data_IF_437452683487
#
_entry.id   IF_437452683487
#
_cell.length_a   1.000
_cell.length_b   1.000
_cell.length_c   1.000
_cell.angle_alpha   90.00
_cell.angle_beta   90.00
_cell.angle_gamma   90.00
#
_symmetry.space_group_name_H-M   'P 1'
#
loop_
_entity.id
_entity.type
_entity.pdbx_description
1 polymer ?
#
# COMPACT_ATOMS: atom_id res chain seq x y z
N UNK A 1 11.95 -0.46 -45.51
CA UNK A 1 13.29 0.05 -44.57
C UNK A 1 14.06 0.42 -45.50
N UNK A 2 14.76 -0.53 -46.37
CA UNK A 2 16.12 -0.92 -47.33
C UNK A 2 15.71 -0.27 -48.25
N UNK A 3 14.30 -0.34 -49.30
CA UNK A 3 13.91 0.62 -50.41
C UNK A 3 13.99 1.97 -50.39
N UNK A 4 13.50 2.65 -48.96
CA UNK A 4 13.59 4.10 -48.23
C UNK A 4 15.10 4.46 -48.50
N UNK A 5 15.54 3.91 -47.88
CA UNK A 5 17.37 4.24 -47.67
C UNK A 5 17.79 4.39 -48.99
N UNK A 6 17.63 3.29 -50.00
CA UNK A 6 18.56 3.38 -50.99
C UNK A 6 17.28 5.01 -51.92
N UNK A 7 16.14 5.00 -51.53
CA UNK A 7 15.59 5.89 -52.60
C UNK A 7 15.87 7.61 -51.82
N UNK A 8 17.30 7.38 -50.77
CA UNK A 8 17.74 8.57 -50.25
C UNK A 8 19.24 9.04 -50.72
N UNK A 9 19.76 7.76 -51.38
CA UNK A 9 21.00 7.72 -51.65
C UNK A 9 21.68 6.73 -50.54
N UNK A 10 21.72 6.32 -49.23
CA UNK A 10 22.07 5.96 -48.73
C UNK A 10 22.59 4.45 -48.85
N UNK A 11 23.56 3.96 -49.72
CA UNK A 11 24.46 3.04 -49.88
C UNK A 11 25.06 2.14 -48.83
N UNK A 12 24.64 0.85 -48.94
CA UNK A 12 25.28 -0.11 -47.53
C UNK A 12 26.83 0.15 -48.32
N UNK A 13 27.51 0.33 -46.89
CA UNK A 13 28.75 0.71 -46.63
C UNK A 13 29.52 -0.26 -45.47
N UNK A 14 30.65 -0.75 -45.68
CA UNK A 14 30.90 -1.60 -44.71
C UNK A 14 31.40 -1.64 -43.25
N UNK A 15 30.91 -1.78 -42.23
CA UNK A 15 31.24 -0.92 -41.04
C UNK A 15 31.59 -1.96 -39.86
N UNK A 16 32.92 -1.82 -39.32
CA UNK A 16 33.60 -2.58 -38.37
C UNK A 16 33.05 -3.56 -37.36
N UNK A 17 31.74 -2.67 -36.79
CA UNK A 17 30.91 -2.87 -35.63
C UNK A 17 29.89 -3.78 -36.26
N UNK A 18 29.02 -3.76 -37.26
CA UNK A 18 27.69 -3.99 -37.77
C UNK A 18 27.74 -4.82 -38.93
N UNK A 19 29.20 -4.92 -39.58
CA UNK A 19 29.16 -5.61 -41.01
C UNK A 19 28.56 -4.39 -42.21
N UNK A 20 27.15 -4.09 -42.33
CA UNK A 20 27.14 -3.06 -42.90
C UNK A 20 26.35 -1.88 -42.24
N UNK A 21 26.19 -0.84 -42.74
CA UNK A 21 25.61 0.22 -42.43
C UNK A 21 25.10 1.39 -43.62
N UNK A 22 24.16 1.72 -43.56
CA UNK A 22 23.57 2.76 -44.53
C UNK A 22 23.63 4.11 -43.77
N UNK A 23 24.20 5.59 -44.09
CA UNK A 23 23.99 7.00 -43.75
C UNK A 23 23.55 7.33 -44.90
N UNK A 24 23.10 8.34 -44.44
CA UNK A 24 22.45 9.74 -44.73
C UNK A 24 22.05 10.36 -43.94
N UNK A 25 23.66 11.82 -44.81
CA UNK A 25 23.51 13.03 -44.29
C UNK A 25 23.05 14.32 -44.44
N UNK A 26 21.66 14.30 -45.14
CA UNK A 26 21.51 15.12 -45.72
C UNK A 26 21.31 15.42 -46.86
N UNK A 27 20.44 16.24 -48.06
CA UNK A 27 21.05 16.80 -49.50
C UNK A 27 21.76 17.76 -49.39
N UNK A 28 21.73 18.77 -48.50
CA UNK A 28 22.34 20.34 -48.49
C UNK A 28 23.55 20.18 -47.43
N UNK A 29 24.60 20.32 -48.40
CA UNK A 29 25.90 20.71 -47.66
C UNK A 29 25.87 22.01 -47.30
N UNK A 30 26.05 21.63 -46.01
CA UNK A 30 26.42 22.95 -45.28
C UNK A 30 27.44 24.12 -45.60
N UNK A 31 28.06 25.32 -46.79
CA UNK A 31 28.20 25.89 -46.70
C UNK A 31 29.32 26.49 -45.51
N UNK A 32 30.37 26.79 -45.61
CA UNK A 32 30.93 26.96 -44.51
C UNK A 32 30.83 28.84 -44.74
N UNK A 33 29.97 29.09 -43.69
CA UNK A 33 29.88 30.30 -42.97
C UNK A 33 31.51 31.17 -42.98
N UNK A 34 31.63 32.16 -43.49
CA UNK A 34 33.39 32.83 -43.28
C UNK A 34 33.22 33.21 -42.13
N UNK A 35 33.94 32.37 -41.47
CA UNK A 35 34.71 32.91 -39.96
C UNK A 35 35.25 33.70 -40.28
N UNK A 36 34.67 35.56 -39.99
CA UNK A 36 35.45 36.17 -39.29
C UNK A 36 36.18 36.08 -38.05
N UNK A 37 37.74 36.28 -38.79
CA UNK A 37 38.69 36.16 -37.92
C UNK A 37 39.04 37.62 -37.29
N UNK A 38 37.54 37.78 -36.57
CA UNK A 38 37.68 39.46 -35.53
C UNK A 38 38.31 38.25 -34.46
N UNK A 39 39.44 39.69 -33.72
CA UNK A 39 39.88 39.39 -32.93
C UNK A 39 39.09 39.18 -31.50
N UNK A 40 38.76 37.79 -31.13
CA UNK A 40 37.43 37.66 -29.78
C UNK A 40 38.34 38.41 -28.77
N UNK A 41 37.94 39.27 -28.52
CA UNK A 41 37.51 39.89 -27.18
C UNK A 41 37.67 39.23 -26.11
N UNK A 42 38.82 38.83 -25.03
CA UNK A 42 38.67 37.92 -24.35
C UNK A 42 37.77 38.25 -23.21
N UNK A 43 36.58 38.03 -23.09
CA UNK A 43 35.43 38.46 -21.87
C UNK A 43 36.06 38.17 -20.61
N UNK A 44 36.23 38.79 -19.64
CA UNK A 44 36.42 38.66 -18.31
C UNK A 44 35.56 37.03 -17.73
N UNK A 45 36.36 35.64 -17.70
CA UNK A 45 35.79 35.01 -16.96
C UNK A 45 34.82 35.13 -16.11
N UNK A 46 33.61 34.76 -16.13
CA UNK A 46 32.05 35.45 -15.01
C UNK A 46 33.29 34.47 -14.06
N UNK A 47 32.99 35.20 -12.84
CA UNK A 47 33.07 34.67 -11.30
C UNK A 47 31.95 33.12 -11.15
N UNK A 48 32.72 32.42 -10.86
CA UNK A 48 32.08 31.00 -10.60
C UNK A 48 31.44 31.36 -9.11
N UNK A 49 30.05 30.90 -9.12
CA UNK A 49 29.42 31.20 -7.90
C UNK A 49 30.41 29.63 -7.44
N UNK A 50 30.64 29.85 -5.75
CA UNK A 50 30.98 28.86 -4.59
C UNK A 50 30.29 27.20 -4.92
N UNK A 51 28.91 27.68 -5.05
CA UNK A 51 28.22 26.41 -4.87
C UNK A 51 29.05 25.24 -6.42
N UNK A 52 29.66 25.94 -7.36
CA UNK A 52 29.79 25.09 -8.54
C UNK A 52 30.90 23.94 -7.92
N UNK A 53 32.18 24.20 -6.69
CA UNK A 53 33.16 23.46 -6.35
C UNK A 53 32.63 22.84 -5.40
N UNK A 54 31.29 22.74 -4.08
CA UNK A 54 31.31 22.32 -3.48
C UNK A 54 30.49 20.51 -3.82
N UNK A 55 30.97 19.28 -3.06
CA UNK A 55 30.57 18.41 -3.32
C UNK A 55 28.67 18.45 -3.18
N UNK A 56 28.41 18.01 -4.01
CA UNK A 56 26.64 18.35 -3.99
C UNK A 56 26.28 17.15 -3.01
N UNK A 57 25.50 17.85 -2.03
CA UNK A 57 24.79 17.23 -1.10
C UNK A 57 24.45 15.19 -0.95
N UNK A 58 24.69 14.95 -0.16
CA UNK A 58 24.62 13.01 -0.13
C UNK A 58 23.42 13.54 -0.08
N UNK A 59 22.83 12.50 -1.12
CA UNK A 59 21.31 12.11 -1.44
C UNK A 59 20.82 11.68 -0.09
N UNK A 60 20.05 11.97 0.55
CA UNK A 60 19.31 11.40 1.76
C UNK A 60 18.47 9.98 0.78
N UNK A 61 19.33 8.63 1.18
CA UNK A 61 18.50 7.63 0.90
C UNK A 61 17.25 7.09 1.84
N UNK A 62 16.16 7.48 1.02
CA UNK A 62 14.98 7.43 1.74
C UNK A 62 15.08 6.26 2.55
N UNK A 63 14.32 6.19 4.09
CA UNK A 63 14.58 5.23 4.77
C UNK A 63 13.53 4.30 4.11
N UNK A 64 13.98 2.97 4.49
CA UNK A 64 12.73 1.75 3.31
C UNK A 64 11.66 2.11 4.03
N UNK A 65 10.64 1.74 3.17
CA UNK A 65 9.07 2.25 3.79
C UNK A 65 9.09 0.85 4.72
N UNK A 66 8.70 0.98 5.82
CA UNK A 66 8.18 0.03 6.83
C UNK A 66 6.85 -0.07 6.60
N UNK A 67 6.30 -1.36 5.49
CA UNK A 67 5.11 -1.80 5.30
C UNK A 67 4.15 -2.62 6.70
N UNK A 68 3.49 -1.53 7.49
CA UNK A 68 2.66 -2.27 8.46
C UNK A 68 2.74 -3.51 8.60
N UNK A 69 1.97 -4.21 7.58
CA UNK A 69 1.69 -5.67 6.93
C UNK A 69 2.76 -6.18 6.96
N UNK A 70 4.19 -6.17 6.72
CA UNK A 70 5.51 -6.55 6.75
C UNK A 70 5.96 -6.89 8.49
N UNK A 71 5.59 -5.89 9.17
CA UNK A 71 6.44 -6.18 10.53
C UNK A 71 5.54 -6.81 11.41
N UNK A 72 5.28 -8.23 10.78
CA UNK A 72 4.06 -9.40 11.31
C UNK A 72 4.68 -10.45 10.56
N UNK A 73 5.85 -10.65 10.14
CA UNK A 73 5.78 -12.45 9.64
C UNK A 73 5.55 -12.96 10.84
N UNK A 74 4.90 -13.69 10.88
CA UNK A 74 3.98 -15.11 11.63
C UNK A 74 5.44 -15.92 11.99
N UNK A 75 6.33 -15.65 12.96
CA UNK A 75 7.03 -16.63 13.57
C UNK A 75 6.77 -17.73 14.41
N UNK A 76 5.42 -18.16 13.76
CA UNK A 76 4.93 -19.30 14.42
C UNK A 76 4.92 -19.90 13.43
N UNK A 77 5.39 -20.98 13.33
CA UNK A 77 5.20 -22.39 12.30
C UNK A 77 3.78 -22.71 12.33
N UNK A 78 2.95 -22.77 11.16
CA UNK A 78 1.48 -23.17 11.62
C UNK A 78 1.89 -24.28 10.94
N UNK A 79 1.32 -25.36 11.22
CA UNK A 79 0.74 -26.63 10.72
C UNK A 79 0.27 -26.81 9.15
N UNK A 80 0.47 -27.90 8.71
CA UNK A 80 -0.77 -28.28 7.36
C UNK A 80 -1.53 -28.14 7.51
N UNK A 81 -2.25 -27.25 7.10
CA UNK A 81 -4.19 -26.34 7.01
C UNK A 81 -4.89 -27.89 7.46
N UNK A 82 -5.55 -28.52 7.90
CA UNK A 82 -6.57 -28.97 8.27
C UNK A 82 -7.69 -28.87 6.97
N UNK A 83 -8.60 -29.52 6.86
CA UNK A 83 -9.57 -29.59 5.92
C UNK A 83 -10.60 -28.43 6.46
N UNK A 84 -10.62 -28.22 7.79
CA UNK A 84 -11.35 -27.24 8.26
C UNK A 84 -10.74 -25.86 8.57
N UNK A 85 -9.64 -26.13 8.62
CA UNK A 85 -8.84 -24.64 8.56
C UNK A 85 -8.77 -24.27 7.26
N UNK A 86 -8.90 -25.03 5.64
CA UNK A 86 -8.48 -24.90 4.49
C UNK A 86 -10.58 -23.63 4.19
N UNK A 87 -11.27 -24.58 4.95
CA UNK A 87 -12.83 -24.24 4.67
C UNK A 87 -12.65 -22.91 5.21
N UNK A 88 -12.12 -22.68 6.76
CA UNK A 88 -12.50 -21.24 7.16
C UNK A 88 -11.18 -20.28 6.95
N UNK A 89 -10.80 -20.35 6.27
CA UNK A 89 -9.56 -19.78 5.16
C UNK A 89 -10.46 -18.99 4.14
N UNK A 90 -11.20 -20.19 3.22
CA UNK A 90 -11.77 -19.67 1.92
C UNK A 90 -13.34 -19.10 2.36
N UNK A 91 -13.60 -19.41 3.73
CA UNK A 91 -14.61 -18.37 4.49
C UNK A 91 -14.30 -17.19 4.39
N UNK A 92 -13.37 -16.68 5.38
CA UNK A 92 -12.44 -15.35 5.46
C UNK A 92 -12.84 -14.87 4.45
N UNK A 93 -11.80 -15.24 2.90
CA UNK A 93 -11.69 -14.69 1.90
C UNK A 93 -12.96 -13.90 0.92
N UNK A 94 -13.93 -14.76 1.13
CA UNK A 94 -15.26 -14.69 0.55
C UNK A 94 -15.92 -12.96 1.73
N UNK A 95 -16.07 -13.66 2.65
CA UNK A 95 -16.34 -12.71 3.47
C UNK A 95 -15.91 -10.88 3.44
N UNK A 96 -14.42 -11.19 2.87
CA UNK A 96 -13.69 -9.99 2.90
C UNK A 96 -13.98 -9.51 1.39
N UNK A 97 -14.49 -10.06 -0.03
CA UNK A 97 -14.66 -10.06 -0.81
C UNK A 97 -16.50 -9.27 -0.79
N UNK A 98 -16.78 -9.77 0.52
CA UNK A 98 -18.14 -8.75 0.04
C UNK A 98 -18.50 -7.83 1.27
N UNK A 99 -17.64 -7.53 2.13
CA UNK A 99 -17.23 -6.05 2.53
C UNK A 99 -16.76 -5.23 1.90
N UNK A 100 -15.89 -5.80 0.59
CA UNK A 100 -14.99 -4.64 -0.23
C UNK A 100 -16.63 -4.06 -0.95
N UNK A 101 -17.48 -5.22 -1.14
CA UNK A 101 -18.89 -4.38 -2.54
C UNK A 101 -20.23 -4.40 -2.07
N UNK A 102 -20.57 -5.07 -0.81
CA UNK A 102 -22.02 -4.51 -0.27
C UNK A 102 -22.12 -3.18 0.57
N UNK A 103 -21.07 -2.38 0.49
CA UNK A 103 -21.66 -0.99 1.30
C UNK A 103 -22.09 0.11 0.38
N UNK A 104 -21.62 -0.12 -1.12
CA UNK A 104 -21.88 0.46 -2.53
C UNK A 104 -23.47 -0.38 -2.68
N UNK A 105 -24.35 -1.23 -2.46
CA UNK A 105 -25.53 -1.29 -2.77
C UNK A 105 -26.31 -0.79 -1.56
N UNK A 106 -27.36 -0.91 -2.05
CA UNK A 106 -28.52 -0.46 -1.52
C UNK A 106 -28.78 -1.65 0.08
N UNK A 107 -29.60 -1.00 1.01
CA UNK A 107 -29.52 -1.97 1.84
C UNK A 107 -30.39 -3.32 1.63
N UNK A 108 -31.96 -2.86 1.51
CA UNK A 108 -32.57 -3.63 1.10
C UNK A 108 -32.45 -4.75 -0.30
N UNK A 109 -31.86 -4.28 -0.83
CA UNK A 109 -30.45 -5.36 -2.10
C UNK A 109 -29.90 -5.87 -1.79
N UNK A 110 -28.72 -5.56 -0.47
CA UNK A 110 -27.42 -6.28 0.03
C UNK A 110 -27.58 -7.72 -0.39
N UNK A 111 -28.54 -8.14 0.50
CA UNK A 111 -28.48 -9.75 0.56
C UNK A 111 -28.71 -10.77 -0.34
N UNK A 112 -29.74 -10.26 -1.34
CA UNK A 112 -29.61 -10.93 -2.69
C UNK A 112 -29.01 -10.61 -3.77
N UNK A 113 -27.79 -9.37 -3.68
CA UNK A 113 -26.62 -9.09 -4.13
C UNK A 113 -25.70 -10.06 -4.08
N UNK A 114 -25.26 -9.87 -2.47
CA UNK A 114 -24.51 -11.07 -1.99
C UNK A 114 -24.65 -12.34 -2.33
N UNK A 115 -25.59 -13.32 -2.26
CA UNK A 115 -26.27 -14.52 -2.57
C UNK A 115 -25.98 -14.78 -3.97
N UNK A 116 -25.97 -14.05 -5.12
CA UNK A 116 -26.11 -13.92 -6.55
C UNK A 116 -24.47 -13.68 -6.57
N UNK A 117 -23.93 -12.99 -5.99
CA UNK A 117 -22.46 -13.19 -6.09
C UNK A 117 -21.93 -14.15 -5.71
N UNK A 118 -21.97 -14.40 -4.61
CA UNK A 118 -21.56 -16.21 -4.02
C UNK A 118 -21.52 -17.07 -4.78
N UNK A 119 -22.91 -17.12 -5.90
CA UNK A 119 -23.06 -18.66 -6.32
C UNK A 119 -22.52 -18.01 -7.93
N UNK A 120 -23.02 -17.33 -8.44
CA UNK A 120 -22.31 -17.04 -9.73
C UNK A 120 -21.12 -16.87 -10.23
N UNK A 121 -20.65 -15.72 -9.45
CA UNK A 121 -18.90 -15.23 -9.66
C UNK A 121 -18.15 -16.33 -8.35
N UNK A 122 -18.15 -16.25 -7.41
CA UNK A 122 -17.65 -16.91 -6.24
C UNK A 122 -17.23 -18.56 -5.87
N UNK A 123 -18.15 -19.23 -7.32
CA UNK A 123 -18.22 -20.34 -7.26
C UNK A 123 -18.86 -20.76 -5.57
N UNK A 124 -19.88 -20.66 -5.09
CA UNK A 124 -19.84 -21.19 -3.81
C UNK A 124 -21.48 -22.35 -4.10
N UNK A 125 -21.31 -23.42 -4.17
CA UNK A 125 -22.28 -24.24 -5.06
C UNK A 125 -23.29 -24.45 -4.15
N UNK A 126 -23.03 -24.28 -2.63
CA UNK A 126 -24.16 -24.60 -1.47
C UNK A 126 -24.81 -23.73 -1.36
N UNK A 127 -26.31 -23.40 -1.60
CA UNK A 127 -26.42 -22.50 -1.72
C UNK A 127 -27.20 -21.89 0.21
N UNK A 128 -27.62 -22.95 0.89
CA UNK A 128 -27.49 -22.95 2.19
C UNK A 128 -26.22 -21.59 2.99
N UNK A 129 -24.92 -22.46 2.21
CA UNK A 129 -23.82 -21.71 2.87
C UNK A 129 -23.39 -20.22 2.10
N UNK A 130 -23.85 -20.15 0.91
CA UNK A 130 -24.33 -18.79 0.23
C UNK A 130 -25.21 -17.86 0.72
N UNK A 131 -26.53 -18.29 1.30
CA UNK A 131 -27.38 -17.35 2.40
C UNK A 131 -26.74 -16.81 3.39
N UNK A 132 -25.90 -17.99 4.04
CA UNK A 132 -25.46 -18.11 5.47
C UNK A 132 -24.30 -16.93 5.55
N UNK A 133 -23.14 -16.82 4.50
CA UNK A 133 -22.16 -15.79 4.02
C UNK A 133 -22.97 -14.05 3.87
N UNK A 134 -23.83 -14.33 3.26
CA UNK A 134 -24.27 -13.03 3.13
C UNK A 134 -24.96 -12.57 4.14
N UNK A 135 -26.06 -13.37 5.08
CA UNK A 135 -26.28 -13.09 6.35
C UNK A 135 -25.16 -12.31 7.05
N UNK A 136 -24.27 -13.30 6.92
CA UNK A 136 -23.11 -13.01 8.66
C UNK A 136 -22.67 -11.56 7.66
N UNK A 137 -22.68 -11.10 6.51
CA UNK A 137 -21.42 -10.12 6.07
C UNK A 137 -22.68 -8.63 6.09
N UNK A 138 -23.94 -8.88 6.05
CA UNK A 138 -25.20 -7.55 6.29
C UNK A 138 -24.80 -8.05 7.44
N UNK A 139 -25.09 -8.37 8.70
CA UNK A 139 -24.78 -8.33 10.38
C UNK A 139 -23.91 -7.52 10.74
N UNK A 140 -22.49 -7.88 9.90
CA UNK A 140 -21.01 -7.13 10.42
C UNK A 140 -21.87 -5.85 9.12
N UNK A 141 -21.96 -5.28 8.77
CA UNK A 141 -22.50 -4.52 7.87
C UNK A 141 -23.13 -3.16 8.43
N UNK A 142 -24.41 -3.84 9.23
CA UNK A 142 -25.33 -3.37 9.61
C UNK A 142 -24.84 -2.63 10.97
N UNK A 143 -23.72 -3.27 11.39
CA UNK A 143 -23.65 -3.57 13.36
C UNK A 143 -23.36 -1.91 13.26
N UNK A 144 -24.46 -1.33 14.17
CA UNK A 144 -24.16 0.36 14.27
C UNK A 144 -22.98 0.56 14.72
N UNK A 145 -22.16 0.15 15.72
CA UNK A 145 -21.20 0.57 16.31
C UNK A 145 -20.08 0.70 15.14
N UNK A 146 -20.09 0.16 13.63
CA UNK A 146 -19.37 0.57 12.61
C UNK A 146 -19.99 0.64 11.56
N UNK A 147 -21.53 0.79 11.50
CA UNK A 147 -22.06 1.10 9.83
C UNK A 147 -21.41 2.44 9.30
N UNK A 148 -21.30 3.14 9.79
CA UNK A 148 -20.70 4.33 9.55
C UNK A 148 -19.09 4.36 8.59
N UNK A 149 -18.22 3.33 8.66
CA UNK A 149 -17.13 2.65 8.44
C UNK A 149 -17.60 1.84 7.18
N UNK A 150 -18.77 1.88 6.83
CA UNK A 150 -19.65 0.79 5.51
C UNK A 150 -20.46 1.98 4.66
N UNK A 151 -20.35 2.93 5.54
CA UNK A 151 -20.80 4.27 4.55
C UNK A 151 -20.67 4.80 3.51
N UNK A 152 -20.94 5.49 2.90
CA UNK A 152 -20.43 6.47 1.16
C UNK A 152 -19.20 7.57 1.50
N UNK A 153 -18.71 7.76 2.67
CA UNK A 153 -17.57 9.04 3.04
C UNK A 153 -16.47 7.98 3.41
N UNK A 154 -17.02 6.57 3.99
CA UNK A 154 -15.67 5.99 4.17
C UNK A 154 -14.72 5.32 2.90
N UNK A 155 -13.56 5.49 3.18
CA UNK A 155 -12.43 5.22 2.05
C UNK A 155 -12.51 3.42 1.93
N UNK A 156 -12.09 2.74 0.57
CA UNK A 156 -12.20 1.42 1.03
C UNK A 156 -10.33 1.12 0.36
N UNK A 157 -9.88 0.38 0.76
CA UNK A 157 -8.17 -0.29 0.50
C UNK A 157 -7.29 1.73 0.30
N UNK A 158 -7.91 2.27 1.05
CA UNK A 158 -7.05 3.51 1.12
C UNK A 158 -5.57 3.79 1.83
N UNK A 159 -4.68 4.09 0.66
CA UNK A 159 -3.47 4.25 0.79
C UNK A 159 -2.83 5.12 2.06
N UNK A 160 -2.02 4.89 3.11
CA UNK A 160 -1.55 5.51 3.61
C UNK A 160 0.26 5.98 3.85
N UNK A 161 0.82 6.94 3.81
CA UNK A 161 2.25 7.05 3.79
C UNK A 161 2.38 7.96 4.98
N UNK A 162 3.32 8.20 5.93
CA UNK A 162 3.96 9.49 6.81
C UNK A 162 5.07 8.92 6.90
N UNK A 163 5.94 9.24 7.61
CA UNK A 163 6.81 9.47 8.69
C UNK A 163 6.89 9.87 10.12
N UNK A 164 6.86 8.91 10.55
CA UNK A 164 6.64 8.39 11.95
C UNK A 164 8.26 8.66 12.56
N UNK A 165 8.31 9.38 13.49
CA UNK A 165 10.05 9.35 14.46
C UNK A 165 11.24 8.63 13.63
N UNK A 166 11.22 9.31 12.46
CA UNK A 166 11.99 9.19 10.66
C UNK A 166 12.07 8.02 10.38
N UNK A 167 11.32 7.24 10.68
CA UNK A 167 10.56 5.69 10.07
C UNK A 167 9.58 6.20 8.99
N UNK A 168 9.91 5.94 7.83
CA UNK A 168 8.68 6.45 6.58
C UNK A 168 8.06 4.98 6.92
N UNK A 169 6.59 5.04 7.34
CA UNK A 169 5.45 4.41 7.19
C UNK A 169 4.68 4.39 6.20
N UNK A 170 4.09 3.05 5.50
CA UNK A 170 3.41 2.95 3.76
C UNK A 170 2.74 1.78 4.01
N UNK A 171 1.55 2.22 3.50
CA UNK A 171 0.92 0.51 3.59
C UNK A 171 -0.92 0.95 2.98
N UNK A 172 -1.58 -0.21 3.12
CA UNK A 172 -3.51 0.17 2.33
C UNK A 172 -4.08 -0.19 3.37
N UNK A 173 -4.91 0.49 4.00
CA UNK A 173 -6.25 -0.01 4.85
C UNK A 173 -7.25 -0.61 4.62
N UNK A 174 -7.81 -1.53 4.78
CA UNK A 174 -8.95 -1.81 4.53
C UNK A 174 -10.84 -1.03 4.22
N UNK A 175 -10.65 -0.39 5.05
CA UNK A 175 -11.30 0.55 5.60
C UNK A 175 -10.70 2.10 6.46
N UNK A 176 -11.07 3.27 6.01
CA UNK A 176 -10.77 4.22 6.78
C UNK A 176 -11.83 5.37 6.48
N UNK A 177 -12.28 6.13 7.31
CA UNK A 177 -13.74 6.93 7.61
C UNK A 177 -12.79 7.84 8.31
N UNK A 178 -13.30 9.15 7.88
CA UNK A 178 -12.36 10.66 7.98
C UNK A 178 -13.36 11.38 8.28
N UNK A 179 -13.63 12.09 9.49
CA UNK A 179 -14.20 12.84 9.81
C UNK A 179 -13.71 13.91 10.60
N UNK A 180 -14.75 15.40 10.80
CA UNK A 180 -13.86 16.28 11.73
C UNK A 180 -13.89 16.41 13.08
N UNK A 181 -14.32 15.01 13.46
CA UNK A 181 -14.60 15.19 14.70
C UNK A 181 -13.13 13.70 14.98
N UNK A 182 -13.43 12.38 14.60
CA UNK A 182 -12.44 11.61 14.53
C UNK A 182 -12.11 10.82 13.31
N UNK A 183 -11.04 9.78 13.06
CA UNK A 183 -10.77 8.66 12.37
C UNK A 183 -11.23 7.14 12.57
N UNK A 184 -11.90 6.64 12.09
CA UNK A 184 -11.77 5.35 12.02
C UNK A 184 -11.24 4.18 11.25
N UNK A 185 -10.27 3.55 11.72
CA UNK A 185 -9.87 2.23 10.64
C UNK A 185 -10.11 1.10 11.00
N UNK A 186 -9.97 0.61 9.76
CA UNK A 186 -10.53 -0.88 10.24
C UNK A 186 -9.47 -1.56 9.42
N UNK A 187 -8.96 -3.07 9.81
CA UNK A 187 -8.08 -4.08 8.83
C UNK A 187 -8.67 -5.45 9.03
N UNK A 188 -9.15 -6.31 8.00
CA UNK A 188 -9.83 -7.40 7.99
C UNK A 188 -8.67 -8.85 7.91
N UNK A 189 -9.44 -9.41 8.67
CA UNK A 189 -8.52 -10.41 8.76
C UNK A 189 -9.24 -11.86 8.34
N UNK A 190 -8.42 -12.34 7.21
CA UNK A 190 -9.22 -13.55 6.55
C UNK A 190 -8.52 -15.00 7.39
N UNK A 191 -7.47 -14.53 8.46
CA UNK A 191 -6.75 -15.62 8.96
C UNK A 191 -7.59 -16.88 9.55
N UNK A 192 -7.30 -17.77 9.67
CA UNK A 192 -7.20 -19.47 10.07
C UNK A 192 -8.20 -19.24 11.13
N UNK A 193 -8.21 -18.37 12.09
CA UNK A 193 -8.77 -18.56 13.77
C UNK A 193 -8.89 -16.98 13.88
N UNK A 194 -10.25 -16.57 14.06
CA UNK A 194 -10.99 -15.56 14.91
C UNK A 194 -10.08 -15.21 16.45
N UNK A 195 -9.77 -14.80 17.12
CA UNK A 195 -9.33 -14.05 18.29
C UNK A 195 -10.83 -14.33 18.83
N UNK A 196 -11.01 -14.57 20.40
CA UNK A 196 -12.10 -14.77 21.08
C UNK A 196 -12.01 -12.63 21.71
N UNK A 197 -11.49 -12.68 21.46
CA UNK A 197 -11.05 -10.95 22.60
C UNK A 197 -9.40 -10.00 22.12
N UNK A 198 -9.30 -9.34 22.72
CA UNK A 198 -8.30 -8.04 22.57
C UNK A 198 -7.41 -8.80 22.86
N UNK A 199 -6.93 -9.92 24.41
CA UNK A 199 -6.49 -10.68 25.29
C UNK A 199 -5.32 -11.45 24.01
N UNK A 200 -6.17 -12.42 23.21
CA UNK A 200 -5.91 -12.83 22.16
C UNK A 200 -5.81 -13.09 21.05
N UNK A 201 -5.61 -11.49 20.51
CA UNK A 201 -5.39 -10.91 19.85
C UNK A 201 -3.66 -11.18 19.32
N UNK A 202 -3.35 -11.69 18.12
CA UNK A 202 -1.89 -11.41 18.04
C UNK A 202 -1.36 -10.26 17.94
N UNK A 203 0.10 -9.98 18.73
CA UNK A 203 0.69 -8.63 18.80
C UNK A 203 0.64 -8.24 17.84
N UNK A 204 1.62 -9.05 16.41
CA UNK A 204 1.83 -8.67 15.17
C UNK A 204 0.70 -7.83 14.68
N UNK A 205 -0.65 -8.23 14.48
CA UNK A 205 -1.90 -7.14 14.14
C UNK A 205 -1.97 -6.18 14.80
N UNK A 206 -1.46 -5.85 16.25
CA UNK A 206 -1.84 -4.64 16.97
C UNK A 206 -0.42 -3.99 16.88
N UNK A 207 0.67 -4.31 16.50
CA UNK A 207 1.67 -3.62 16.30
C UNK A 207 1.18 -2.85 14.67
N UNK A 208 0.52 -4.00 13.47
CA UNK A 208 0.46 -3.23 12.47
C UNK A 208 -0.77 -1.64 12.58
N UNK A 209 -1.58 -2.51 13.58
CA UNK A 209 -2.34 -1.07 13.57
C UNK A 209 -2.05 0.11 14.14
N UNK A 210 -1.07 -0.29 14.97
CA UNK A 210 -0.22 0.62 16.02
C UNK A 210 0.45 1.65 14.61
N UNK A 211 0.99 1.27 14.18
CA UNK A 211 1.57 1.74 12.85
C UNK A 211 0.71 2.45 11.75
N UNK A 212 -0.72 2.02 11.35
CA UNK A 212 -1.63 3.04 11.07
C UNK A 212 -2.00 3.76 11.58
N UNK A 213 -2.29 3.56 13.12
CA UNK A 213 -2.84 4.43 14.14
C UNK A 213 -1.74 5.62 14.38
N UNK A 214 -0.66 5.73 14.31
CA UNK A 214 0.88 6.44 14.52
C UNK A 214 1.03 8.07 13.00
N UNK A 215 0.63 6.88 11.65
CA UNK A 215 0.39 7.12 10.40
C UNK A 215 -0.58 8.37 10.33
N UNK A 216 -1.83 7.72 10.82
CA UNK A 216 -3.26 8.94 10.69
C UNK A 216 -2.54 9.85 12.15
N UNK A 217 -1.83 9.67 12.78
CA UNK A 217 -1.87 11.33 13.30
C UNK A 217 -1.34 11.73 13.24
N UNK A 218 -0.07 11.77 12.43
CA UNK A 218 0.57 12.39 11.47
C UNK A 218 0.08 13.34 10.28
N UNK A 219 -0.95 12.26 9.78
CA UNK A 219 -1.38 12.85 8.35
C UNK A 219 -2.42 13.82 9.10
N UNK A 220 -3.60 13.48 10.16
CA UNK A 220 -4.44 14.11 10.48
C UNK A 220 -4.80 14.42 12.15
N UNK A 221 -4.06 15.84 12.23
CA UNK A 221 -3.13 16.19 13.61
C UNK A 221 -4.44 16.43 14.24
N UNK A 222 -5.13 16.20 15.67
CA UNK A 222 -5.67 16.80 16.98
C UNK A 222 -7.32 15.70 16.40
N UNK A 223 -7.09 14.96 15.81
CA UNK A 223 -7.87 14.21 15.41
C UNK A 223 -8.15 12.90 15.92
N UNK A 224 -8.99 12.41 16.97
CA UNK A 224 -9.21 11.24 17.96
C UNK A 224 -9.27 9.24 17.10
N UNK A 225 -8.13 8.73 16.52
CA UNK A 225 -7.82 8.11 15.80
C UNK A 225 -8.88 6.30 17.10
N UNK A 226 -9.96 5.70 16.47
CA UNK A 226 -10.06 4.65 16.60
C UNK A 226 -9.60 3.55 15.78
N UNK A 227 -9.18 2.58 16.51
CA UNK A 227 -8.55 1.32 15.83
C UNK A 227 -9.90 0.05 15.87
N UNK A 228 -9.65 -0.80 14.77
CA UNK A 228 -10.24 -1.86 14.82
C UNK A 228 -9.79 -3.06 13.97
N UNK A 229 -10.12 -4.26 14.30
CA UNK A 229 -9.50 -5.68 13.04
C UNK A 229 -11.20 -6.23 13.33
N UNK A 230 -11.33 -6.94 11.88
CA UNK A 230 -12.50 -7.42 11.76
C UNK A 230 -11.82 -8.70 11.12
N UNK A 231 -11.94 -9.64 11.99
CA UNK A 231 -12.09 -11.40 11.46
C UNK A 231 -12.76 -12.01 10.99
N UNK A 232 -12.68 -11.90 9.68
CA UNK A 232 -13.79 -12.52 8.99
C UNK A 232 -14.14 -13.64 9.29
N UNK A 233 -13.72 -14.86 9.94
CA UNK A 233 -13.29 -16.28 10.03
C UNK A 233 -14.73 -16.52 10.93
N UNK A 234 -15.00 -15.32 12.09
CA UNK A 234 -15.92 -15.39 13.15
C UNK A 234 -17.21 -14.19 12.68
N UNK A 235 -17.11 -13.47 12.03
CA UNK A 235 -17.22 -11.78 11.81
C UNK A 235 -17.01 -11.37 13.23
N UNK A 236 -16.05 -11.63 13.61
CA UNK A 236 -15.48 -11.11 15.19
C UNK A 236 -14.71 -9.26 14.78
N UNK A 237 -15.44 -8.30 15.49
CA UNK A 237 -14.48 -6.91 15.67
C UNK A 237 -14.15 -6.55 16.28
N UNK A 238 -13.26 -6.71 16.88
CA UNK A 238 -12.32 -6.28 17.96
C UNK A 238 -11.65 -4.76 18.06
N UNK A 239 -12.10 -3.99 18.59
CA UNK A 239 -11.96 -3.04 18.83
C UNK A 239 -10.25 -2.80 19.47
N UNK A 240 -9.51 -1.85 19.05
CA UNK A 240 -8.10 -1.49 19.85
C UNK A 240 -7.85 -0.05 20.66
N UNK A 241 -8.26 0.08 21.85
CA UNK A 241 -7.95 1.00 22.90
C UNK A 241 -6.64 1.94 22.54
N UNK A 242 -6.87 3.13 22.69
CA UNK A 242 -5.70 4.22 22.34
C UNK A 242 -4.45 3.47 22.74
N UNK A 243 -4.52 3.21 24.14
CA UNK A 243 -3.92 2.69 25.13
C UNK A 243 -2.85 1.18 24.65
N UNK A 244 -3.42 0.52 23.85
CA UNK A 244 -3.13 -0.84 23.76
C UNK A 244 -2.31 -0.28 22.37
N UNK A 245 -2.43 0.49 21.42
CA UNK A 245 -1.94 1.10 20.37
C UNK A 245 -0.68 1.97 20.31
N UNK A 246 -0.71 2.64 21.57
CA UNK A 246 0.06 3.73 22.35
C UNK A 246 1.62 2.98 22.44
N UNK A 247 0.85 2.18 23.49
CA UNK A 247 2.16 1.03 23.64
C UNK A 247 2.93 0.07 22.52
N UNK A 248 2.22 -0.14 21.64
CA UNK A 248 2.66 -0.83 20.05
C UNK A 248 2.90 -0.04 19.06
N UNK A 249 3.15 1.28 19.32
CA UNK A 249 3.76 2.26 18.15
C UNK A 249 5.04 1.91 17.65
N UNK A 250 5.32 2.05 16.40
CA UNK A 250 6.32 2.02 16.02
C UNK A 250 7.85 2.65 16.05
N UNK A 251 8.69 2.80 16.42
CA UNK A 251 9.53 3.55 17.80
C UNK A 251 9.61 3.18 18.74
N UNK A 252 8.85 2.40 19.63
CA UNK A 252 9.13 1.83 20.47
C UNK A 252 9.80 0.44 21.00
N UNK A 253 10.92 0.54 20.60
CA UNK A 253 11.84 -0.36 21.15
C UNK A 253 11.70 -0.62 22.75
N UNK A 254 10.54 -1.29 23.22
CA UNK A 254 10.15 -1.59 24.60
C UNK A 254 11.88 -1.60 25.34
N UNK A 255 11.91 -0.99 26.45
CA UNK A 255 13.38 -0.45 27.32
C UNK A 255 14.36 -1.59 27.02
N UNK A 256 15.34 -1.46 26.13
CA UNK A 256 16.30 -2.33 26.32
C UNK A 256 16.43 -2.71 27.94
N UNK A 257 16.40 -3.84 28.48
CA UNK A 257 16.45 -4.10 29.50
C UNK A 257 18.33 -4.04 30.05
N UNK A 258 18.11 -2.58 30.44
CA UNK A 258 20.02 -2.60 30.88
C UNK A 258 20.40 -3.67 32.37
N UNK A 259 19.80 -4.98 31.69
CA UNK A 259 20.96 -5.68 32.48
C UNK A 259 22.16 -5.62 32.93
N UNK A 260 22.70 -5.23 33.87
CA UNK A 260 23.95 -4.97 34.15
C UNK A 260 24.71 -3.58 34.42
N UNK A 261 24.12 -2.75 35.39
CA UNK A 261 25.16 -2.17 36.13
C UNK A 261 25.45 -3.00 37.58
N UNK A 262 26.61 -3.27 36.75
CA UNK A 262 27.82 -3.69 38.70
C UNK A 262 27.86 -4.60 39.71
N UNK A 263 28.28 -6.03 38.91
CA UNK A 263 30.18 -5.66 40.37
C UNK A 263 30.89 -6.46 39.62
#
# INVERSE_FOLDING_TARGET
LETAMTGLGGEPEEDALWGSARHYRGTIQPSPLPVADEPRTEAPAPAMPDWLHAPAPREARPPRPLAPSSLGLDDVPDPPPSAALREAARRGTLLHALFERLPAVAPDARAAAAQRWLVSSAGVEDAALARTLAEDACRVIADPRFAAIFGPDALAEAPIAAVVEGDVIAGTVDRLLVTPERILVIDFKTGRRAPADLASTPAHHIRQMAAYAAALAVIFPGRAIEAALLYTAGPTLIELPEAVLRAHKPGFRGEEQMQGIGR
#
